data_IF_207136046547
#
_entry.id   IF_207136046547
#
_cell.length_a   1.000
_cell.length_b   1.000
_cell.length_c   1.000
_cell.angle_alpha   90.00
_cell.angle_beta   90.00
_cell.angle_gamma   90.00
#
_symmetry.space_group_name_H-M   'P 1'
#
loop_
_entity.id
_entity.type
_entity.pdbx_description
1 polymer ?
#
# COMPACT_ATOMS: atom_id res chain seq x y z
N UNK A 1 -11.54 -12.24 1.47
CA UNK A 1 -10.91 -10.32 0.95
C UNK A 1 -9.65 -10.40 0.01
N UNK A 2 -9.77 -10.53 -1.53
CA UNK A 2 -8.54 -10.56 -2.29
C UNK A 2 -8.22 -8.48 -2.09
N UNK A 3 -6.44 -8.63 -1.72
CA UNK A 3 -6.49 -7.10 -1.80
C UNK A 3 -4.99 -7.41 -1.98
N UNK A 4 -4.38 -6.61 -3.08
CA UNK A 4 -3.25 -6.24 -3.32
C UNK A 4 -1.95 -5.47 -2.83
N UNK A 5 -1.08 -5.68 -1.92
CA UNK A 5 -0.03 -4.55 -1.50
C UNK A 5 1.20 -4.97 -1.99
N UNK A 6 2.02 -3.72 -2.02
CA UNK A 6 3.64 -4.03 -2.23
C UNK A 6 3.79 -4.56 -0.92
N UNK A 7 4.28 -6.02 -1.14
CA UNK A 7 4.81 -6.61 0.03
C UNK A 7 3.98 -6.48 1.88
N UNK A 8 3.92 -8.05 1.50
CA UNK A 8 4.39 -9.04 2.84
C UNK A 8 4.18 -10.57 2.71
N UNK A 9 4.92 -11.48 3.34
CA UNK A 9 4.21 -12.55 3.20
C UNK A 9 3.26 -13.29 4.07
N UNK A 10 2.22 -13.73 3.98
CA UNK A 10 1.60 -14.45 4.57
C UNK A 10 1.14 -15.70 4.54
N UNK A 11 1.69 -16.03 5.92
CA UNK A 11 0.53 -18.10 6.06
C UNK A 11 -0.73 -18.02 5.99
N UNK A 12 -1.34 -18.52 5.27
CA UNK A 12 -2.58 -18.50 5.17
C UNK A 12 -3.55 -17.40 4.19
N UNK A 13 -4.03 -18.03 3.23
CA UNK A 13 -5.45 -17.63 3.00
C UNK A 13 -5.55 -16.44 1.89
N UNK A 14 -4.87 -15.67 1.44
CA UNK A 14 -5.19 -14.83 0.55
C UNK A 14 -4.07 -15.29 -0.79
N UNK A 15 -4.38 -15.05 -2.27
CA UNK A 15 -3.68 -14.94 -2.97
C UNK A 15 -2.49 -13.44 -2.78
N UNK A 16 -1.47 -14.26 -2.93
CA UNK A 16 -0.31 -13.07 -3.23
C UNK A 16 0.42 -13.00 -3.43
N UNK A 17 0.52 -12.56 -5.09
CA UNK A 17 1.56 -12.56 -6.42
C UNK A 17 2.39 -11.16 -6.40
N UNK A 18 3.72 -11.40 -6.77
CA UNK A 18 4.54 -10.40 -7.24
C UNK A 18 4.73 -10.54 -8.52
N UNK A 19 4.38 -9.22 -9.35
CA UNK A 19 4.34 -8.72 -10.57
C UNK A 19 5.17 -7.81 -10.56
N UNK A 20 6.08 -7.50 -11.89
CA UNK A 20 6.40 -6.37 -12.00
C UNK A 20 5.92 -5.73 -13.22
N UNK A 21 5.08 -4.11 -12.96
CA UNK A 21 4.63 -3.53 -13.75
C UNK A 21 5.21 -2.68 -14.62
N UNK A 22 5.00 -2.94 -16.05
CA UNK A 22 6.23 -2.65 -17.09
C UNK A 22 5.58 -1.34 -18.01
N UNK A 23 4.45 -0.93 -17.80
CA UNK A 23 3.84 0.02 -18.40
C UNK A 23 3.01 -0.02 -19.43
N UNK A 24 2.88 -1.48 -19.65
CA UNK A 24 1.56 -1.69 -20.54
C UNK A 24 0.46 -2.27 -19.89
N UNK A 25 -0.68 -1.02 -19.86
CA UNK A 25 -1.68 -1.25 -19.30
C UNK A 25 -2.63 -2.38 -19.23
N UNK A 26 -2.56 -3.28 -20.27
CA UNK A 26 -3.30 -4.71 -20.85
C UNK A 26 -2.53 -5.65 -19.87
N UNK A 27 -1.05 -5.13 -20.42
CA UNK A 27 -0.63 -6.55 -19.65
C UNK A 27 -0.20 -6.40 -18.55
N UNK A 28 -0.48 -5.35 -18.01
CA UNK A 28 -0.12 -5.23 -16.56
C UNK A 28 -1.36 -5.56 -15.39
N UNK A 29 -2.45 -5.22 -16.39
CA UNK A 29 -4.06 -5.27 -15.62
C UNK A 29 -3.97 -7.28 -15.75
N UNK A 30 -3.67 -7.93 -16.77
CA UNK A 30 -3.76 -9.52 -16.81
C UNK A 30 -2.75 -10.05 -15.74
N UNK A 31 -1.36 -9.83 -15.49
CA UNK A 31 -0.84 -10.09 -14.24
C UNK A 31 -1.21 -9.84 -13.03
N UNK A 32 -1.93 -9.06 -13.02
CA UNK A 32 -2.46 -8.21 -11.54
C UNK A 32 -3.76 -9.00 -11.23
N UNK A 33 -4.59 -9.47 -12.56
CA UNK A 33 -5.59 -10.10 -12.32
C UNK A 33 -5.12 -11.79 -12.22
N UNK A 34 -4.20 -12.34 -13.03
CA UNK A 34 -3.69 -14.05 -12.79
C UNK A 34 -3.46 -13.96 -11.79
N UNK A 35 -2.49 -12.93 -10.82
CA UNK A 35 -2.05 -13.22 -9.72
C UNK A 35 -2.95 -13.01 -8.20
N UNK A 36 -3.92 -12.31 -8.63
CA UNK A 36 -5.03 -12.46 -8.26
C UNK A 36 -6.22 -13.50 -7.95
N UNK A 37 -6.18 -14.64 -8.88
CA UNK A 37 -7.20 -15.41 -9.51
C UNK A 37 -8.42 -15.23 -10.21
N UNK A 38 -8.40 -14.05 -10.82
CA UNK A 38 -9.17 -12.94 -11.44
C UNK A 38 -9.38 -11.48 -11.20
N UNK A 39 -10.16 -10.81 -11.05
CA UNK A 39 -10.91 -9.41 -10.87
C UNK A 39 -10.79 -8.98 -9.01
N UNK A 40 -10.00 -7.74 -8.59
CA UNK A 40 -9.89 -8.10 -6.93
C UNK A 40 -10.74 -7.15 -6.45
N UNK A 41 -11.08 -7.20 -5.37
CA UNK A 41 -12.26 -6.63 -4.59
C UNK A 41 -12.14 -4.99 -4.22
N UNK A 42 -10.74 -5.13 -3.54
CA UNK A 42 -10.27 -3.90 -3.35
C UNK A 42 -8.23 -3.41 -3.73
N UNK A 43 -8.57 -2.29 -4.44
CA UNK A 43 -7.12 -1.56 -4.23
C UNK A 43 -7.36 -0.55 -3.12
N UNK A 44 -5.58 -0.85 -2.11
CA UNK A 44 -5.23 0.26 -1.44
C UNK A 44 -3.83 0.86 -1.90
N UNK A 45 -3.79 1.69 -2.26
CA UNK A 45 -2.83 2.66 -2.53
C UNK A 45 -1.89 3.58 -1.49
N UNK A 46 -0.74 2.63 -1.45
CA UNK A 46 0.24 3.40 -0.93
C UNK A 46 1.82 4.09 -1.65
N UNK A 47 1.73 3.87 -2.95
CA UNK A 47 2.84 3.88 -4.24
C UNK A 47 3.35 5.44 -3.56
N UNK A 48 4.84 4.97 -3.77
CA UNK A 48 5.71 6.11 -3.70
C UNK A 48 5.73 7.44 -4.56
N UNK A 49 6.47 9.25 -4.27
CA UNK A 49 6.36 9.75 -5.39
C UNK A 49 7.05 9.25 -6.66
N UNK A 50 7.93 8.33 -7.04
CA UNK A 50 8.33 8.01 -8.20
C UNK A 50 7.63 7.22 -9.02
N UNK A 51 6.57 6.85 -8.71
CA UNK A 51 5.27 5.81 -9.41
C UNK A 51 4.64 6.81 -10.53
N UNK A 52 4.21 6.63 -11.89
CA UNK A 52 3.40 7.17 -12.62
C UNK A 52 1.63 6.52 -12.48
N UNK A 53 1.22 7.33 -12.72
CA UNK A 53 -0.19 7.57 -12.80
C UNK A 53 -0.81 6.22 -13.66
N UNK A 54 -0.05 5.85 -14.48
CA UNK A 54 -0.22 4.68 -15.04
C UNK A 54 -0.16 3.32 -14.46
N UNK A 55 1.19 3.74 -13.43
CA UNK A 55 1.02 1.97 -12.64
C UNK A 55 -0.09 2.37 -11.40
N UNK A 56 -0.80 3.22 -10.71
CA UNK A 56 -1.99 3.31 -10.14
C UNK A 56 -2.95 2.70 -11.06
N UNK A 57 -3.45 3.37 -11.66
CA UNK A 57 -4.28 3.22 -13.14
C UNK A 57 -4.65 1.32 -13.46
N UNK A 58 -3.20 0.54 -13.61
CA UNK A 58 -3.25 -0.70 -13.72
C UNK A 58 -4.44 -1.08 -12.71
N UNK A 59 -3.42 -1.41 -11.25
CA UNK A 59 -4.67 -1.59 -10.13
C UNK A 59 -5.90 -1.49 -10.11
N UNK A 60 -6.37 0.01 -10.48
CA UNK A 60 -7.79 0.57 -9.93
C UNK A 60 -8.74 -0.03 -11.09
N UNK A 61 -8.14 -0.31 -12.65
CA UNK A 61 -8.73 -0.84 -13.39
C UNK A 61 -8.92 -2.68 -13.28
N UNK A 62 -8.23 -3.20 -12.44
CA UNK A 62 -8.07 -4.66 -12.24
C UNK A 62 -9.56 -4.51 -11.43
N UNK A 63 -9.71 -3.96 -10.32
CA UNK A 63 -11.27 -4.19 -9.28
C UNK A 63 -12.60 -4.91 -10.40
N UNK A 64 -13.20 -5.59 -9.18
CA UNK A 64 -14.33 -5.57 -10.14
C UNK A 64 -15.57 -4.68 -10.16
N UNK A 65 -16.65 -5.38 -10.57
CA UNK A 65 -18.14 -4.40 -10.38
C UNK A 65 -18.43 -3.65 -9.25
N UNK A 66 -18.64 -3.06 -8.88
CA UNK A 66 -19.19 -2.14 -7.88
C UNK A 66 -17.13 -2.59 -6.43
N UNK A 67 -15.72 -2.38 -6.95
CA UNK A 67 -14.92 -2.73 -6.55
C UNK A 67 -14.58 -1.08 -5.86
N UNK A 68 -13.96 -0.98 -4.52
CA UNK A 68 -13.16 -0.40 -4.03
C UNK A 68 -11.59 0.58 -4.63
N UNK A 69 -11.49 1.49 -4.60
CA UNK A 69 -10.22 1.89 -5.15
C UNK A 69 -9.59 2.97 -3.56
N UNK A 70 -8.79 2.49 -2.78
CA UNK A 70 -8.28 3.97 -1.60
C UNK A 70 -7.03 4.24 -2.00
N UNK A 71 -7.17 5.69 -2.40
CA UNK A 71 -5.95 6.27 -2.66
C UNK A 71 -5.14 7.26 -1.35
N UNK A 72 -4.10 6.78 -1.13
CA UNK A 72 -3.30 7.09 -0.08
C UNK A 72 -1.90 7.46 -0.54
N UNK A 73 -1.76 7.30 -1.38
CA UNK A 73 0.15 7.23 -2.51
C UNK A 73 0.21 8.74 -2.17
N UNK A 74 1.46 8.55 -2.80
CA UNK A 74 2.21 10.19 -2.88
C UNK A 74 2.43 10.94 -3.92
N UNK A 75 1.56 10.47 -5.18
CA UNK A 75 1.66 11.00 -6.66
C UNK A 75 1.15 12.59 -6.43
N UNK A 76 1.89 13.17 -7.01
CA UNK A 76 1.89 14.65 -7.13
C UNK A 76 2.26 15.53 -8.54
N UNK A 77 1.71 16.51 -9.09
CA UNK A 77 1.77 17.27 -10.49
C UNK A 77 1.19 16.58 -11.32
N UNK A 78 1.74 16.14 -12.54
CA UNK A 78 0.79 15.73 -13.58
C UNK A 78 0.71 14.20 -13.56
N UNK A 79 1.57 13.60 -13.00
CA UNK A 79 1.33 11.97 -12.29
C UNK A 79 0.27 12.13 -11.89
N UNK A 80 -0.19 13.08 -10.62
CA UNK A 80 -1.65 13.23 -9.57
C UNK A 80 -3.06 13.32 -10.61
N UNK A 81 -2.78 13.49 -11.68
CA UNK A 81 -3.81 13.13 -12.29
C UNK A 81 -3.83 11.77 -13.02
N UNK A 82 -4.99 10.99 -12.49
CA UNK A 82 -5.21 9.53 -12.94
C UNK A 82 -5.57 9.53 -14.04
N UNK A 83 -6.33 10.67 -15.12
CA UNK A 83 -6.98 10.51 -16.06
C UNK A 83 -8.48 9.65 -15.95
N UNK A 84 -9.45 9.52 -15.10
CA UNK A 84 -10.33 8.69 -14.74
C UNK A 84 -11.54 9.05 -15.75
N UNK A 85 -11.17 7.99 -16.34
CA UNK A 85 -12.64 8.30 -17.47
C UNK A 85 -13.75 7.97 -16.53
N UNK A 86 -14.96 8.91 -17.07
CA UNK A 86 -16.04 8.74 -16.64
C UNK A 86 -17.23 7.64 -16.77
N UNK A 87 -16.81 7.21 -18.08
CA UNK A 87 -17.95 6.00 -18.66
C UNK A 87 -17.49 4.37 -18.32
N UNK A 88 -16.40 4.59 -18.00
CA UNK A 88 -15.61 3.19 -17.16
C UNK A 88 -16.36 3.38 -15.60
N UNK A 89 -16.28 4.25 -14.85
CA UNK A 89 -16.80 4.16 -13.28
C UNK A 89 -18.09 4.17 -13.46
N UNK A 90 -18.87 4.72 -14.31
CA UNK A 90 -20.47 4.59 -14.41
C UNK A 90 -20.39 2.94 -14.21
N UNK A 91 -20.01 2.76 -15.19
CA UNK A 91 -20.46 1.02 -15.70
C UNK A 91 -19.77 0.01 -14.54
N UNK A 92 -18.66 0.10 -14.09
CA UNK A 92 -17.79 -0.41 -13.20
C UNK A 92 -18.80 -0.43 -11.37
N UNK A 93 -19.31 0.66 -11.36
CA UNK A 93 -19.81 1.10 -9.95
C UNK A 93 -18.34 1.54 -9.53
N UNK A 94 -17.28 1.71 -9.79
CA UNK A 94 -16.22 1.56 -8.58
C UNK A 94 -16.73 3.25 -7.64
N UNK A 95 -16.21 2.69 -6.74
CA UNK A 95 -15.92 3.70 -6.15
C UNK A 95 -14.15 4.01 -5.22
N UNK A 96 -14.09 5.41 -5.69
CA UNK A 96 -12.46 5.70 -5.75
C UNK A 96 -12.85 7.18 -4.22
N UNK A 97 -11.89 6.90 -3.75
CA UNK A 97 -11.87 7.61 -1.73
C UNK A 97 -10.57 7.88 -1.71
N UNK A 98 -9.99 9.09 -1.76
CA UNK A 98 -8.92 9.21 -1.46
C UNK A 98 -8.70 9.57 0.13
N UNK A 99 -7.55 9.25 0.67
CA UNK A 99 -7.37 9.13 2.37
C UNK A 99 -5.99 10.10 2.53
N UNK A 100 -6.32 11.09 3.70
CA UNK A 100 -5.33 11.64 4.26
C UNK A 100 -4.93 11.05 5.28
N UNK A 101 -3.95 10.66 4.88
CA UNK A 101 -3.11 9.97 6.61
C UNK A 101 -4.31 8.65 7.23
N UNK A 102 -5.13 8.87 8.40
CA UNK A 102 -5.91 8.29 9.36
C UNK A 102 -6.78 9.22 9.80
N UNK A 103 -8.24 8.91 10.04
CA UNK A 103 -9.47 9.25 10.73
C UNK A 103 -9.17 9.42 12.18
N UNK A 104 -9.76 9.83 13.23
CA UNK A 104 -9.32 10.18 14.22
C UNK A 104 -9.28 8.82 15.25
N UNK A 105 -10.53 7.86 14.81
CA UNK A 105 -10.49 6.86 15.47
C UNK A 105 -9.51 5.61 15.18
N UNK A 106 -8.73 5.82 14.06
CA UNK A 106 -7.76 4.71 13.76
C UNK A 106 -7.03 4.39 14.30
N UNK A 107 -6.41 5.19 14.96
CA UNK A 107 -5.52 5.35 16.36
C UNK A 107 -5.65 4.61 17.11
N UNK A 108 -6.51 4.85 17.84
CA UNK A 108 -7.17 3.53 19.27
C UNK A 108 -7.84 2.14 18.41
N UNK A 109 -8.27 2.39 17.02
CA UNK A 109 -8.26 0.95 17.13
C UNK A 109 -7.43 -0.10 16.54
N UNK A 110 -6.53 0.49 15.70
CA UNK A 110 -5.09 -0.58 15.76
C UNK A 110 -4.53 -0.64 17.13
N UNK A 111 -4.17 -0.07 18.09
CA UNK A 111 -4.07 -0.34 19.22
C UNK A 111 -4.63 -1.24 19.87
N UNK A 112 -6.07 -1.79 19.59
CA UNK A 112 -6.87 -2.60 19.89
C UNK A 112 -6.71 -4.18 19.19
N UNK A 113 -6.45 -3.84 18.13
CA UNK A 113 -6.35 -4.92 16.83
C UNK A 113 -4.43 -5.75 17.71
N UNK A 114 -3.68 -4.72 17.90
CA UNK A 114 -2.20 -4.96 18.71
C UNK A 114 -2.45 -5.98 19.85
N UNK A 115 -3.54 -5.12 20.71
CA UNK A 115 -3.72 -5.46 21.85
C UNK A 115 -4.44 -7.12 21.94
N UNK A 116 -5.35 -7.06 20.88
CA UNK A 116 -5.81 -8.61 20.84
C UNK A 116 -4.97 -9.48 20.32
N UNK A 117 -3.81 -9.52 19.48
CA UNK A 117 -3.18 -10.08 18.96
C UNK A 117 -3.42 -10.47 17.67
N UNK A 118 -4.17 -9.47 16.58
CA UNK A 118 -4.79 -9.45 15.31
C UNK A 118 -3.21 -8.88 14.70
N UNK A 119 -2.73 -7.86 15.50
CA UNK A 119 -1.65 -7.32 14.51
C UNK A 119 -0.11 -7.89 15.43
N UNK A 120 0.78 -8.59 14.46
CA UNK A 120 1.98 -8.88 15.34
C UNK A 120 3.01 -7.87 14.99
N UNK A 121 3.29 -7.24 16.06
CA UNK A 121 3.98 -6.59 15.98
C UNK A 121 5.83 -6.87 16.22
N UNK A 122 6.48 -7.96 16.07
CA UNK A 122 7.33 -8.88 16.65
C UNK A 122 7.89 -9.63 14.95
N UNK A 123 6.53 -9.12 13.99
CA UNK A 123 7.10 -8.89 12.43
C UNK A 123 8.47 -7.93 12.06
N UNK A 124 8.51 -6.77 13.07
CA UNK A 124 9.25 -5.87 12.56
C UNK A 124 10.56 -6.39 12.62
N UNK A 125 12.10 -5.96 11.97
CA UNK A 125 13.36 -5.93 12.57
C UNK A 125 13.01 -4.68 12.70
N UNK A 126 14.10 -4.33 13.67
CA UNK A 126 14.49 -3.10 14.55
C UNK A 126 15.95 -2.87 14.52
N UNK A 127 16.27 -1.55 14.53
CA UNK A 127 17.14 -0.71 14.70
C UNK A 127 17.15 0.46 15.44
N UNK A 128 17.67 0.09 16.52
CA UNK A 128 17.60 1.02 17.81
C UNK A 128 18.65 2.02 17.78
N UNK A 129 18.68 3.41 17.83
CA UNK A 129 19.58 4.54 18.12
C UNK A 129 19.03 4.84 19.71
N UNK A 130 20.40 5.28 19.89
CA UNK A 130 20.02 6.37 21.30
C UNK A 130 19.21 7.75 21.37
N UNK A 131 18.97 8.45 21.93
CA UNK A 131 18.58 9.77 21.47
C UNK A 131 19.92 11.04 20.69
N UNK A 132 20.88 11.02 21.55
CA UNK A 132 21.55 11.66 21.06
C UNK A 132 22.08 11.07 20.00
N UNK A 133 21.92 9.81 19.47
CA UNK A 133 22.30 9.46 18.03
C UNK A 133 21.32 9.88 17.15
N UNK A 134 20.54 10.74 17.26
CA UNK A 134 19.52 11.01 16.38
C UNK A 134 19.65 11.18 14.43
N UNK A 135 20.72 11.77 14.27
CA UNK A 135 21.21 12.19 13.36
C UNK A 135 21.23 11.11 12.43
N UNK A 136 22.03 10.09 13.01
CA UNK A 136 22.92 8.69 12.74
C UNK A 136 21.47 7.71 12.45
N UNK A 137 20.64 7.50 13.46
CA UNK A 137 19.33 7.20 13.07
C UNK A 137 18.67 7.69 11.66
N UNK A 138 18.52 9.00 11.28
CA UNK A 138 17.84 9.42 10.41
C UNK A 138 18.72 8.97 9.24
N UNK A 139 19.62 9.06 9.28
CA UNK A 139 20.83 8.67 7.94
C UNK A 139 20.48 6.97 7.68
N UNK A 140 20.70 6.41 8.74
CA UNK A 140 20.38 4.62 8.66
C UNK A 140 18.70 4.65 7.89
N UNK A 141 17.93 5.15 8.22
CA UNK A 141 16.87 4.84 7.71
C UNK A 141 16.46 5.72 6.37
N UNK A 142 17.18 6.46 6.16
CA UNK A 142 17.65 6.75 4.69
C UNK A 142 18.28 6.00 3.92
N UNK A 143 19.25 5.14 4.04
CA UNK A 143 20.03 3.99 3.38
C UNK A 143 19.26 2.63 3.81
N UNK A 144 18.88 2.27 4.76
CA UNK A 144 18.42 0.75 4.94
C UNK A 144 16.96 0.94 5.24
N UNK A 145 16.10 1.49 3.95
CA UNK A 145 14.89 1.46 3.95
C UNK A 145 14.61 0.10 3.35
N UNK A 146 13.85 -0.69 3.90
CA UNK A 146 12.93 -1.76 3.67
C UNK A 146 11.63 -2.38 4.15
N UNK A 147 11.24 -3.54 3.54
CA UNK A 147 9.61 -3.98 3.91
C UNK A 147 10.02 -4.33 5.61
N UNK A 148 9.43 -4.12 6.48
CA UNK A 148 9.30 -4.49 8.00
C UNK A 148 10.69 -3.95 8.89
N UNK A 149 11.62 -3.41 8.39
CA UNK A 149 13.17 -2.84 8.94
C UNK A 149 12.19 -1.10 9.33
N UNK A 150 12.67 -1.10 10.41
CA UNK A 150 12.38 -0.23 10.93
C UNK A 150 13.69 0.48 11.99
N UNK A 151 13.71 1.91 11.97
CA UNK A 151 14.93 2.53 12.33
C UNK A 151 14.18 3.16 14.14
N UNK A 152 14.60 2.77 15.18
CA UNK A 152 13.82 3.47 16.35
C UNK A 152 14.49 4.28 17.53
N UNK A 153 14.39 5.54 17.68
CA UNK A 153 14.98 6.13 19.13
C UNK A 153 14.69 5.50 20.27
N UNK A 154 15.38 5.00 21.10
CA UNK A 154 14.97 4.36 22.25
C UNK A 154 15.48 5.29 23.44
N UNK A 155 15.18 6.27 23.68
CA UNK A 155 15.26 7.22 25.18
C UNK A 155 16.09 6.50 26.40
N UNK A 156 15.39 5.05 26.59
CA UNK A 156 15.71 4.76 27.83
C UNK A 156 16.74 4.27 27.97
N UNK A 157 17.99 4.10 26.92
CA UNK A 157 19.16 3.42 26.41
C UNK A 157 20.15 4.22 26.54
#
# INVERSE_FOLDING_TARGET
MRGFWKTFPSASGTASGRFGLWGDEVHDRELVCDGAGGPIDMVLDFLPREVSAAQVRVAMLTVKLGGRVILMGSLSGEEGNLGLNYNWRMHNETMVHGVWMYGRDAIPRMAQMVRAGLIDLGQFELTEFRLDEANEAAAHAAADAGPRQLTVLRPDR
#
